data_IF_982800725605
#
_entry.id   IF_982800725605
#
_cell.length_a   1.000
_cell.length_b   1.000
_cell.length_c   1.000
_cell.angle_alpha   90.00
_cell.angle_beta   90.00
_cell.angle_gamma   90.00
#
_symmetry.space_group_name_H-M   'P 1'
#
loop_
_entity.id
_entity.type
_entity.pdbx_description
1 polymer ?
#
# COMPACT_ATOMS: atom_id res chain seq x y z
N UNK A 1 15.15 15.08 -8.08
CA UNK A 1 14.86 14.71 -9.67
C UNK A 1 13.79 13.46 -9.88
N UNK A 2 12.70 12.97 -10.80
CA UNK A 2 11.80 12.42 -10.78
C UNK A 2 12.75 11.46 -11.49
N UNK A 3 13.11 9.93 -11.54
CA UNK A 3 13.42 8.58 -11.60
C UNK A 3 12.27 8.01 -11.80
N UNK A 4 12.74 7.21 -13.14
CA UNK A 4 11.73 5.74 -13.55
C UNK A 4 12.18 4.66 -12.87
N UNK A 5 11.01 4.19 -12.05
CA UNK A 5 11.29 3.19 -11.43
C UNK A 5 11.19 1.35 -11.99
N UNK A 6 12.25 0.73 -11.73
CA UNK A 6 12.65 -0.05 -12.19
C UNK A 6 11.41 -1.05 -12.54
N UNK A 7 11.10 -1.91 -13.65
CA UNK A 7 10.18 -2.41 -14.08
C UNK A 7 9.61 -3.64 -13.28
N UNK A 8 10.42 -4.41 -12.96
CA UNK A 8 10.45 -5.91 -12.00
C UNK A 8 9.79 -5.64 -10.36
N UNK A 9 10.85 -3.97 -10.08
CA UNK A 9 10.31 -3.70 -8.86
C UNK A 9 8.41 -3.58 -8.85
N UNK A 10 8.23 -2.10 -9.61
CA UNK A 10 7.06 -2.21 -9.85
C UNK A 10 6.11 -3.13 -9.39
N UNK A 11 6.17 -4.45 -10.60
CA UNK A 11 5.11 -5.56 -10.61
C UNK A 11 5.74 -6.31 -9.17
N UNK A 12 7.03 -7.09 -8.76
CA UNK A 12 6.64 -7.14 -7.21
C UNK A 12 5.89 -6.50 -6.50
N UNK A 13 6.35 -4.95 -6.10
CA UNK A 13 5.69 -4.32 -5.00
C UNK A 13 4.28 -5.03 -5.57
N UNK A 14 3.66 -4.66 -6.84
CA UNK A 14 1.88 -5.03 -6.68
C UNK A 14 1.71 -6.31 -6.24
N UNK A 15 2.68 -7.35 -6.26
CA UNK A 15 1.91 -8.39 -6.10
C UNK A 15 2.04 -8.75 -4.75
N UNK A 16 3.49 -8.36 -3.77
CA UNK A 16 3.51 -8.57 -2.49
C UNK A 16 2.75 -7.92 -1.49
N UNK A 17 1.86 -6.61 -2.25
CA UNK A 17 1.53 -5.66 -1.73
C UNK A 17 -0.31 -6.36 -1.86
N UNK A 18 -0.40 -7.31 -2.30
CA UNK A 18 -1.59 -7.86 -2.84
C UNK A 18 -1.93 -9.28 -2.75
N UNK A 19 -0.72 -9.62 -2.85
CA UNK A 19 -1.00 -11.36 -2.77
C UNK A 19 -1.52 -11.99 -1.62
N UNK A 20 -2.56 -12.74 -1.15
CA UNK A 20 -3.49 -13.64 -0.25
C UNK A 20 -3.84 -14.49 -0.87
N UNK A 21 -3.13 -15.77 0.01
CA UNK A 21 -3.79 -17.14 -0.34
C UNK A 21 -3.56 -17.71 0.74
N UNK A 22 -5.09 -18.57 0.93
CA UNK A 22 -5.91 -19.36 2.03
C UNK A 22 -5.48 -20.61 1.63
N UNK A 23 -4.75 -21.19 2.53
CA UNK A 23 -4.49 -22.53 3.25
C UNK A 23 -6.03 -23.07 3.20
N UNK A 24 -5.98 -24.67 3.02
CA UNK A 24 -7.27 -25.63 3.34
C UNK A 24 -7.58 -25.29 4.23
N UNK A 25 -6.83 -25.52 5.39
CA UNK A 25 -7.01 -25.58 6.72
C UNK A 25 -6.85 -23.78 7.32
N UNK A 26 -7.78 -23.09 6.60
CA UNK A 26 -8.04 -21.47 6.47
C UNK A 26 -7.06 -20.61 7.30
N UNK A 27 -5.96 -20.68 7.36
CA UNK A 27 -4.74 -20.42 7.83
C UNK A 27 -4.06 -19.06 6.52
N UNK A 28 -3.44 -17.87 6.56
CA UNK A 28 -2.89 -17.70 5.32
C UNK A 28 -1.77 -18.28 5.45
N UNK A 29 -1.49 -18.09 4.19
CA UNK A 29 0.05 -18.51 3.41
C UNK A 29 1.29 -17.44 3.69
N UNK A 30 2.49 -18.31 3.47
CA UNK A 30 3.20 -17.19 3.73
C UNK A 30 4.20 -17.35 2.53
N UNK A 31 4.30 -16.36 1.67
CA UNK A 31 4.74 -16.32 -0.20
C UNK A 31 5.15 -15.18 0.33
N UNK A 32 6.82 -15.12 -0.42
CA UNK A 32 8.01 -14.62 -0.62
C UNK A 32 8.01 -13.95 -1.98
N UNK A 33 7.84 -12.95 -2.52
CA UNK A 33 7.91 -12.66 -3.51
C UNK A 33 9.64 -11.32 -4.02
N UNK A 34 10.49 -11.96 -4.74
CA UNK A 34 12.01 -11.64 -5.00
C UNK A 34 12.41 -10.88 -6.33
N UNK A 35 13.28 -10.41 -6.44
CA UNK A 35 13.97 -10.18 -7.82
C UNK A 35 14.93 -11.58 -7.78
N UNK A 36 15.45 -11.96 -6.78
CA UNK A 36 16.38 -13.46 -6.28
C UNK A 36 15.78 -14.22 -7.26
N UNK A 37 16.91 -15.15 -7.88
CA UNK A 37 16.93 -16.66 -8.00
C UNK A 37 16.04 -17.77 -6.88
N UNK A 38 15.85 -18.65 -7.43
CA UNK A 38 15.35 -19.87 -6.90
C UNK A 38 16.11 -20.16 -5.78
N UNK A 39 15.59 -19.71 -4.67
CA UNK A 39 16.64 -20.09 -3.50
C UNK A 39 15.42 -21.23 -2.46
N UNK A 40 16.55 -22.92 -2.52
CA UNK A 40 15.80 -23.88 -1.82
C UNK A 40 15.49 -23.35 0.18
N UNK A 41 16.48 -22.78 0.33
CA UNK A 41 16.12 -22.62 2.01
C UNK A 41 15.21 -21.82 2.37
N UNK A 42 14.82 -20.69 1.43
CA UNK A 42 13.65 -19.96 1.64
C UNK A 42 12.64 -20.48 1.53
N UNK A 43 12.33 -21.55 1.16
CA UNK A 43 11.17 -23.00 1.25
C UNK A 43 11.35 -23.77 1.83
N UNK A 44 12.24 -23.74 3.36
CA UNK A 44 11.85 -24.17 4.46
C UNK A 44 10.95 -23.32 5.43
N UNK A 45 11.15 -22.06 5.53
CA UNK A 45 10.46 -21.18 6.01
C UNK A 45 9.01 -20.36 5.63
N UNK A 46 8.82 -20.52 3.82
CA UNK A 46 7.89 -19.42 3.36
C UNK A 46 7.15 -20.85 2.52
N UNK A 47 6.10 -21.03 2.50
CA UNK A 47 4.93 -21.81 1.57
C UNK A 47 5.40 -21.89 0.04
N UNK A 48 5.61 -20.10 -0.45
CA UNK A 48 5.70 -20.76 -1.98
C UNK A 48 7.10 -18.98 -1.97
N UNK A 49 7.75 -19.72 -2.84
CA UNK A 49 8.24 -18.47 -3.64
C UNK A 49 8.26 -17.81 -4.56
N UNK A 50 7.95 -16.59 -5.20
CA UNK A 50 7.84 -15.92 -6.38
C UNK A 50 8.87 -15.58 -6.78
N UNK A 51 9.54 -15.20 -7.74
CA UNK A 51 10.61 -15.02 -8.50
C UNK A 51 10.04 -13.85 -10.14
N UNK A 52 10.63 -12.59 -10.03
CA UNK A 52 10.43 -12.01 -11.26
C UNK A 52 11.47 -11.76 -11.60
N UNK A 53 11.40 -11.36 -13.02
CA UNK A 53 12.76 -11.09 -14.08
C UNK A 53 12.10 -10.93 -15.34
N UNK A 54 13.12 -9.29 -15.61
CA UNK A 54 12.70 -9.13 -16.69
C UNK A 54 13.71 -10.06 -17.94
N UNK A 55 12.90 -10.72 -19.07
CA UNK A 55 13.30 -11.50 -20.02
C UNK A 55 13.58 -10.84 -21.30
N UNK A 56 12.79 -9.63 -21.79
CA UNK A 56 13.39 -8.63 -22.63
C UNK A 56 12.75 -7.36 -22.44
N UNK A 57 13.84 -6.25 -23.23
CA UNK A 57 13.17 -4.95 -23.27
C UNK A 57 13.49 -4.42 -24.97
N UNK A 58 12.48 -4.19 -25.73
CA UNK A 58 12.58 -2.98 -26.73
C UNK A 58 12.24 -1.67 -26.04
N UNK A 59 12.82 -0.74 -27.19
CA UNK A 59 12.38 0.67 -27.13
C UNK A 59 11.78 1.23 -28.16
N UNK A 60 10.99 1.60 -28.40
CA UNK A 60 10.61 2.48 -29.27
C UNK A 60 10.14 3.95 -29.46
N UNK A 61 10.31 4.47 -30.32
CA UNK A 61 10.97 6.36 -30.45
C UNK A 61 8.64 6.53 -30.68
N UNK A 62 8.51 7.40 -30.22
CA UNK A 62 6.84 7.74 -30.19
C UNK A 62 6.71 9.24 -31.30
N UNK A 63 7.67 9.64 -31.41
CA UNK A 63 7.96 11.01 -31.77
C UNK A 63 10.02 11.36 -32.63
N UNK A 64 9.20 11.72 -33.70
CA UNK A 64 10.61 12.70 -34.47
C UNK A 64 11.88 12.60 -34.08
N UNK A 65 11.60 13.37 -32.94
CA UNK A 65 12.73 13.72 -31.69
C UNK A 65 13.25 12.76 -31.08
N UNK A 66 12.08 11.77 -30.60
CA UNK A 66 12.50 10.59 -30.09
C UNK A 66 12.88 11.17 -28.57
N UNK A 67 12.02 11.92 -27.80
CA UNK A 67 12.32 12.62 -26.63
C UNK A 67 11.36 11.86 -25.76
N UNK A 68 10.27 11.61 -26.39
CA UNK A 68 8.99 10.46 -26.13
C UNK A 68 9.46 9.05 -26.80
N UNK A 69 9.58 8.20 -25.89
CA UNK A 69 9.29 6.75 -25.96
C UNK A 69 8.84 5.50 -25.29
N UNK A 70 8.32 4.89 -25.90
CA UNK A 70 7.72 3.71 -25.41
C UNK A 70 8.82 2.53 -25.19
N UNK A 71 8.83 1.82 -24.00
CA UNK A 71 9.28 0.48 -23.44
C UNK A 71 8.12 -0.53 -23.58
N UNK A 72 9.05 -1.66 -24.35
CA UNK A 72 7.64 -2.86 -24.53
C UNK A 72 8.31 -3.71 -23.60
N UNK A 73 8.20 -4.54 -22.59
CA UNK A 73 9.03 -5.54 -21.78
C UNK A 73 8.22 -6.39 -21.63
N UNK A 74 9.19 -7.81 -21.60
CA UNK A 74 8.13 -9.16 -21.54
C UNK A 74 9.27 -9.67 -19.89
N UNK A 75 8.31 -10.09 -19.14
CA UNK A 75 8.60 -10.60 -17.95
C UNK A 75 8.23 -12.21 -17.31
N UNK A 76 9.24 -12.84 -16.89
CA UNK A 76 9.21 -14.20 -16.53
C UNK A 76 9.16 -14.01 -14.85
N UNK A 77 8.06 -14.50 -14.36
CA UNK A 77 7.55 -14.62 -13.13
C UNK A 77 7.47 -16.31 -12.92
N UNK A 78 8.10 -16.67 -11.72
CA UNK A 78 7.45 -18.38 -11.49
C UNK A 78 7.54 -18.17 -9.79
N UNK A 79 6.95 -19.57 -10.13
CA UNK A 79 6.53 -19.89 -8.58
C UNK A 79 6.92 -21.24 -8.23
N UNK A 80 7.74 -21.48 -6.97
CA UNK A 80 7.83 -22.37 -6.34
C UNK A 80 7.92 -22.69 -4.89
N UNK A 81 6.97 -23.73 -5.33
CA UNK A 81 6.75 -24.77 -3.87
C UNK A 81 7.05 -25.95 -3.59
N UNK A 82 6.91 -26.59 -2.36
CA UNK A 82 7.49 -27.94 -2.13
C UNK A 82 6.42 -28.29 -1.09
N UNK A 83 6.16 -29.91 -1.11
CA UNK A 83 5.44 -30.20 0.18
C UNK A 83 5.97 -30.01 1.32
N UNK A 84 5.12 -29.72 2.63
CA UNK A 84 5.58 -29.06 3.62
C UNK A 84 5.05 -30.25 4.30
N UNK A 85 6.21 -30.96 5.06
CA UNK A 85 5.79 -31.98 6.67
C UNK A 85 5.00 -31.60 7.64
N UNK A 86 5.00 -30.36 7.77
CA UNK A 86 3.93 -29.60 8.66
C UNK A 86 2.89 -30.07 8.56
N UNK A 87 2.01 -30.65 9.57
CA UNK A 87 0.96 -30.76 10.07
C UNK A 87 -0.73 -30.06 9.31
N UNK A 88 -1.47 -29.93 8.48
CA UNK A 88 -2.26 -29.30 7.78
C UNK A 88 -1.63 -28.10 6.55
N UNK A 89 -0.44 -28.46 6.64
CA UNK A 89 0.00 -27.92 5.25
C UNK A 89 -0.35 -28.40 3.81
N UNK A 90 -0.94 -27.31 3.13
CA UNK A 90 -1.28 -28.07 1.69
C UNK A 90 0.02 -28.41 1.01
N UNK A 91 -0.63 -29.38 0.01
CA UNK A 91 0.42 -30.10 -0.92
C UNK A 91 1.06 -29.22 -1.77
N UNK A 92 2.56 -29.06 -2.18
CA UNK A 92 3.22 -28.06 -2.67
C UNK A 92 2.55 -27.86 -3.90
N UNK A 93 1.74 -29.08 -4.81
CA UNK A 93 0.67 -28.91 -6.20
C UNK A 93 -0.36 -27.72 -5.68
N UNK A 94 -0.48 -28.15 -4.70
CA UNK A 94 -2.24 -27.42 -4.26
C UNK A 94 -1.71 -25.63 -4.24
N UNK A 95 -0.95 -25.88 -3.39
CA UNK A 95 -0.47 -24.72 -2.97
C UNK A 95 0.30 -23.92 -3.99
N UNK A 96 1.09 -24.29 -5.43
CA UNK A 96 1.31 -23.61 -6.56
C UNK A 96 -0.26 -23.45 -7.01
N UNK A 97 -0.84 -24.14 -7.44
CA UNK A 97 -2.19 -23.67 -7.91
C UNK A 97 -3.00 -22.32 -7.41
N UNK A 98 -3.15 -22.56 -5.88
CA UNK A 98 -3.91 -20.85 -5.55
C UNK A 98 -3.09 -19.71 -5.64
N UNK A 99 -1.61 -19.94 -5.54
CA UNK A 99 -0.48 -18.98 -5.82
C UNK A 99 -1.04 -18.53 -7.21
N UNK A 100 -0.49 -19.48 -7.98
CA UNK A 100 -0.98 -19.12 -9.92
C UNK A 100 -2.43 -18.66 -9.86
N UNK A 101 -3.47 -19.02 -9.24
CA UNK A 101 -4.75 -18.67 -9.53
C UNK A 101 -4.65 -16.97 -8.83
N UNK A 102 -4.05 -16.46 -7.44
CA UNK A 102 -3.76 -14.81 -6.99
C UNK A 102 -3.16 -14.41 -7.68
N UNK A 103 -2.08 -14.69 -8.75
CA UNK A 103 -0.93 -13.88 -9.52
C UNK A 103 -1.70 -13.51 -10.84
N UNK A 104 -2.69 -14.52 -11.30
CA UNK A 104 -3.94 -14.15 -12.76
C UNK A 104 -4.20 -13.36 -11.94
N UNK A 105 -4.78 -13.88 -10.87
CA UNK A 105 -6.11 -12.27 -10.63
C UNK A 105 -5.61 -11.38 -10.17
N UNK A 106 -4.15 -10.90 -9.34
CA UNK A 106 -3.61 -9.53 -9.27
C UNK A 106 -2.92 -8.47 -10.43
N UNK A 107 -2.72 -9.11 -11.80
CA UNK A 107 -2.63 -8.83 -13.33
C UNK A 107 -3.25 -8.11 -13.38
N UNK A 108 -4.81 -9.39 -13.84
CA UNK A 108 -5.63 -8.78 -14.58
C UNK A 108 -6.23 -7.70 -14.21
N UNK A 109 -6.49 -7.50 -12.62
CA UNK A 109 -7.03 -6.80 -12.00
C UNK A 109 -6.38 -5.60 -12.64
N UNK A 110 -5.31 -5.22 -12.11
CA UNK A 110 -4.30 -4.21 -12.31
C UNK A 110 -3.45 -3.98 -13.12
N UNK A 111 -4.17 -4.71 -14.51
CA UNK A 111 -3.34 -4.45 -15.97
C UNK A 111 -3.13 -2.91 -16.09
N UNK A 112 -3.97 -1.72 -16.41
CA UNK A 112 -3.93 -0.43 -16.31
C UNK A 112 -3.65 0.16 -15.19
N UNK A 113 -2.71 0.18 -13.78
CA UNK A 113 -3.03 0.84 -12.63
C UNK A 113 -1.22 -0.01 -12.12
N UNK A 114 -0.51 -0.93 -12.71
CA UNK A 114 0.40 -1.44 -12.17
C UNK A 114 1.32 -0.92 -11.28
N UNK A 115 1.62 0.47 -11.89
CA UNK A 115 2.51 1.40 -10.82
C UNK A 115 2.09 1.87 -9.74
N UNK A 116 0.80 2.01 -9.63
CA UNK A 116 -0.81 2.20 -8.40
C UNK A 116 -0.27 1.12 -7.26
N UNK A 117 0.10 1.66 -5.69
CA UNK A 117 -0.27 0.84 -5.26
C UNK A 117 -1.11 1.79 -3.61
N UNK A 118 -1.67 1.08 -3.37
CA UNK A 118 -2.78 1.14 -2.42
C UNK A 118 -2.17 0.62 -0.70
N UNK A 119 -1.90 1.56 0.52
CA UNK A 119 -1.78 1.38 1.61
C UNK A 119 -2.96 1.87 2.53
N UNK A 120 -3.32 0.62 2.80
CA UNK A 120 -4.28 1.01 3.84
C UNK A 120 -3.96 0.02 5.58
N UNK A 121 -4.99 -0.18 6.26
CA UNK A 121 -4.50 -0.80 7.20
C UNK A 121 -5.10 -2.13 7.35
N UNK A 122 -5.81 -2.70 6.66
CA UNK A 122 -6.57 -3.94 5.91
C UNK A 122 -5.56 -5.43 6.64
N UNK A 123 -5.93 -6.22 7.56
CA UNK A 123 -5.26 -6.78 8.09
C UNK A 123 -3.75 -6.83 8.92
N UNK A 124 -3.83 -5.54 9.05
CA UNK A 124 -1.86 -4.55 10.10
C UNK A 124 -3.29 -4.34 10.88
N UNK A 125 -2.52 -4.86 12.31
CA UNK A 125 -2.93 -4.56 13.64
C UNK A 125 -1.58 -4.86 14.46
N UNK A 126 -1.82 -4.28 15.58
CA UNK A 126 -1.02 -3.90 16.81
C UNK A 126 -0.53 -5.32 17.12
N UNK A 127 0.75 -5.45 17.91
CA UNK A 127 2.14 -4.79 17.62
C UNK A 127 2.72 -4.58 16.29
N UNK A 128 2.56 -5.93 15.71
CA UNK A 128 2.68 -6.47 14.37
C UNK A 128 2.67 -5.65 13.03
N UNK A 129 2.16 -4.62 13.29
CA UNK A 129 1.15 -3.35 12.59
C UNK A 129 2.50 -2.65 11.71
N UNK A 130 3.66 -2.95 11.95
CA UNK A 130 4.74 -2.64 11.24
C UNK A 130 4.83 -3.10 9.90
N UNK A 131 4.62 -2.46 9.05
CA UNK A 131 5.38 -0.75 8.52
C UNK A 131 4.08 0.33 9.43
N UNK A 132 3.17 -0.17 9.07
CA UNK A 132 2.19 0.91 9.56
C UNK A 132 1.42 1.11 10.61
N UNK A 133 1.35 2.70 10.69
CA UNK A 133 0.28 2.77 12.34
C UNK A 133 -0.62 3.94 12.19
N UNK A 134 -1.63 3.87 13.04
CA UNK A 134 -2.70 4.90 13.74
C UNK A 134 -2.58 4.88 15.14
N UNK A 135 -2.75 6.44 14.96
CA UNK A 135 -2.70 6.50 16.46
C UNK A 135 -3.71 7.44 16.81
N UNK A 136 -4.40 7.79 18.24
CA UNK A 136 -5.26 9.20 18.21
C UNK A 136 -5.12 10.19 19.71
N UNK A 137 -5.27 11.29 20.15
CA UNK A 137 -5.07 12.01 20.92
C UNK A 137 -5.98 12.83 20.91
N UNK A 138 -6.34 13.92 21.80
CA UNK A 138 -6.99 15.31 22.69
C UNK A 138 -5.99 15.97 22.49
N UNK A 139 -5.80 17.65 22.01
CA UNK A 139 -5.00 18.70 22.21
C UNK A 139 -5.86 19.93 21.77
N UNK A 140 -5.63 20.97 22.22
CA UNK A 140 -5.74 22.40 21.74
C UNK A 140 -4.59 22.65 20.60
N UNK A 141 -4.07 21.72 20.25
CA UNK A 141 -3.34 22.34 18.96
C UNK A 141 -3.06 21.32 18.09
N UNK A 142 -2.58 21.49 17.12
CA UNK A 142 -2.18 20.23 16.32
C UNK A 142 -1.23 19.30 16.22
N UNK A 143 -0.74 18.47 16.77
CA UNK A 143 0.68 17.67 17.48
C UNK A 143 1.54 17.08 16.43
N UNK A 144 2.71 17.67 16.53
CA UNK A 144 3.59 16.68 15.78
C UNK A 144 3.91 15.75 15.42
N UNK A 145 4.02 14.59 14.12
CA UNK A 145 4.12 13.10 14.90
C UNK A 145 5.01 12.25 15.80
N UNK A 146 6.28 13.26 16.02
CA UNK A 146 6.89 12.41 16.86
C UNK A 146 6.53 13.20 18.36
N UNK A 147 5.35 13.46 18.99
CA UNK A 147 4.89 13.97 20.02
C UNK A 147 4.00 12.66 20.98
N UNK A 148 4.98 12.93 22.46
CA UNK A 148 4.39 11.40 23.39
C UNK A 148 3.31 11.48 23.02
N UNK A 149 1.73 12.42 23.15
CA UNK A 149 0.55 12.12 23.69
C UNK A 149 -0.05 11.86 22.74
N UNK A 150 0.95 11.38 21.31
CA UNK A 150 0.08 10.05 20.52
C UNK A 150 -0.19 8.57 21.21
N UNK A 151 -1.41 8.17 21.63
CA UNK A 151 -1.77 6.99 21.93
C UNK A 151 -1.97 5.91 20.64
N UNK A 152 -1.02 4.64 19.86
CA UNK A 152 -1.55 3.85 19.53
C UNK A 152 -2.57 3.08 19.21
N UNK A 153 -3.29 2.94 18.15
CA UNK A 153 -4.87 1.96 18.32
C UNK A 153 -4.86 0.70 19.05
N UNK A 154 -5.38 -0.03 19.74
CA UNK A 154 -5.46 -1.38 20.13
C UNK A 154 -5.82 -2.24 18.88
N UNK A 155 -5.10 -3.83 18.59
CA UNK A 155 -5.86 -4.30 17.91
C UNK A 155 -7.06 -4.35 16.83
N UNK A 156 -8.48 -4.42 18.14
CA UNK A 156 -9.60 -4.08 17.68
C UNK A 156 -9.89 -2.94 17.27
N UNK A 157 -9.13 -1.68 17.81
CA UNK A 157 -9.20 -0.12 17.04
C UNK A 157 -9.08 -0.41 15.46
N UNK A 158 -8.07 -1.05 15.16
CA UNK A 158 -7.22 -0.95 13.64
C UNK A 158 -8.13 -2.24 12.96
N UNK A 159 -9.33 -2.77 13.21
CA UNK A 159 -10.41 -3.64 12.82
C UNK A 159 -11.52 -2.65 12.24
N UNK A 160 -11.95 -1.47 12.69
CA UNK A 160 -12.87 -0.34 12.55
C UNK A 160 -11.94 0.59 11.45
N UNK A 161 -11.22 0.26 11.28
CA UNK A 161 -10.29 1.30 10.08
C UNK A 161 -9.94 0.31 8.79
N UNK A 162 -10.42 -0.65 8.55
CA UNK A 162 -9.72 -1.81 7.58
C UNK A 162 -10.48 -1.64 6.50
N UNK A 163 -11.86 -1.12 6.30
CA UNK A 163 -12.83 -0.94 4.99
C UNK A 163 -13.39 0.13 5.09
N UNK A 164 -14.12 0.31 3.94
CA UNK A 164 -15.21 1.78 4.13
C UNK A 164 -16.84 0.67 4.18
N UNK A 165 -17.30 0.29 5.66
CA UNK A 165 -18.29 -0.91 5.99
C UNK A 165 -18.89 -0.17 7.04
N UNK A 166 -19.01 1.32 7.75
CA UNK A 166 -19.73 1.64 8.64
C UNK A 166 -19.26 1.46 9.69
N UNK A 167 -18.36 0.45 10.49
CA UNK A 167 -17.95 0.04 11.37
C UNK A 167 -16.63 1.33 11.49
N UNK A 168 -16.53 2.52 12.58
CA UNK A 168 -16.14 3.62 12.71
C UNK A 168 -15.01 2.99 14.13
N UNK A 169 -13.89 3.20 13.98
CA UNK A 169 -13.08 3.98 15.25
C UNK A 169 -13.43 5.67 15.42
N UNK A 170 -13.91 5.42 16.76
CA UNK A 170 -14.12 7.02 17.15
C UNK A 170 -13.05 7.34 18.02
N UNK A 171 -12.88 8.98 18.40
CA UNK A 171 -12.10 9.75 19.43
C UNK A 171 -12.81 10.58 19.91
N UNK A 172 -13.26 10.53 20.98
CA UNK A 172 -13.99 11.26 22.00
C UNK A 172 -13.06 12.37 22.64
N UNK A 173 -12.97 13.48 22.93
CA UNK A 173 -12.09 14.43 23.55
C UNK A 173 -13.34 15.42 23.98
N UNK A 174 -13.17 15.95 25.76
CA UNK A 174 -14.13 16.66 26.40
C UNK A 174 -13.19 17.35 27.32
N UNK A 175 -12.40 18.68 26.55
CA UNK A 175 -11.85 19.75 27.35
C UNK A 175 -11.50 21.14 26.50
N UNK A 176 -12.02 22.11 27.36
CA UNK A 176 -12.29 23.12 26.65
C UNK A 176 -11.16 23.36 25.44
N UNK A 177 -11.92 24.14 24.66
CA UNK A 177 -10.63 25.03 23.32
C UNK A 177 -9.96 23.49 22.64
N UNK A 178 -10.25 22.15 22.86
CA UNK A 178 -9.32 20.89 22.20
C UNK A 178 -9.88 20.15 21.22
N UNK A 179 -9.52 19.96 20.48
CA UNK A 179 -9.91 18.48 19.40
C UNK A 179 -9.64 17.48 19.01
N UNK A 180 -10.43 16.57 19.12
CA UNK A 180 -9.94 15.29 18.65
C UNK A 180 -9.38 15.20 17.56
N UNK A 181 -8.00 14.48 17.61
CA UNK A 181 -7.40 14.37 16.16
C UNK A 181 -7.17 12.73 16.55
N UNK A 182 -7.02 12.34 15.08
CA UNK A 182 -5.94 10.87 14.68
C UNK A 182 -4.99 11.27 14.44
N UNK A 183 -3.69 10.15 13.84
CA UNK A 183 -2.84 10.64 13.26
C UNK A 183 -2.69 8.63 12.34
N UNK A 184 -2.37 9.12 11.13
CA UNK A 184 -2.03 7.75 10.35
C UNK A 184 -0.55 7.90 9.68
N UNK A 185 0.13 6.83 9.80
CA UNK A 185 1.55 6.09 9.27
C UNK A 185 1.25 5.08 8.19
N UNK A 186 2.08 5.94 7.30
CA UNK A 186 1.82 5.35 6.11
C UNK A 186 3.31 4.36 5.56
N UNK A 187 3.95 3.42 5.72
CA UNK A 187 5.20 3.40 5.36
C UNK A 187 5.08 2.70 3.32
N UNK A 188 5.85 3.48 2.58
CA UNK A 188 5.69 3.26 1.32
C UNK A 188 6.81 2.24 1.30
N UNK A 189 6.41 1.38 -0.19
CA UNK A 189 7.71 0.82 -0.54
C UNK A 189 8.06 1.08 -1.60
N UNK A 190 7.45 2.49 -2.13
CA UNK A 190 8.46 2.81 -3.55
C UNK A 190 9.73 3.12 -3.19
N UNK A 191 10.74 3.24 -4.39
CA UNK A 191 11.58 4.84 -4.06
C UNK A 191 11.35 6.14 -4.09
N UNK A 192 11.36 7.13 -3.38
CA UNK A 192 11.37 8.27 -3.13
C UNK A 192 11.11 9.42 -4.27
N UNK A 193 12.63 9.29 -5.09
CA UNK A 193 12.71 9.74 -6.34
C UNK A 193 11.69 9.27 -7.41
N UNK A 194 10.78 7.76 -7.36
CA UNK A 194 10.35 7.46 -8.40
C UNK A 194 8.51 7.76 -7.89
N UNK A 195 8.28 8.56 -6.87
CA UNK A 195 7.10 8.61 -6.78
C UNK A 195 7.04 9.94 -7.84
N UNK A 196 5.31 9.68 -8.46
CA UNK A 196 4.99 10.86 -9.29
C UNK A 196 3.05 11.54 -8.62
N UNK A 197 3.40 10.67 -8.06
CA UNK A 197 1.57 11.24 -6.86
C UNK A 197 1.56 10.42 -5.90
N UNK A 198 0.81 11.08 -4.80
CA UNK A 198 0.31 10.93 -3.51
C UNK A 198 -1.24 11.40 -3.21
N UNK A 199 -1.84 10.37 -3.17
CA UNK A 199 -3.16 10.23 -2.72
C UNK A 199 -3.51 10.20 -0.92
N UNK A 200 -3.79 10.76 -0.21
CA UNK A 200 -4.34 10.33 1.24
C UNK A 200 -5.97 10.38 0.94
N UNK A 201 -6.54 9.19 1.58
CA UNK A 201 -8.06 9.57 1.61
C UNK A 201 -8.78 9.53 3.08
N UNK A 202 -9.43 9.92 3.30
CA UNK A 202 -9.97 9.61 4.71
C UNK A 202 -11.46 9.88 4.41
N UNK A 203 -11.88 8.65 5.52
CA UNK A 203 -13.89 8.76 5.30
C UNK A 203 -14.17 8.56 6.57
N UNK A 204 -15.15 9.89 7.17
CA UNK A 204 -15.25 10.03 8.05
C UNK A 204 -16.12 10.98 8.48
N UNK A 205 -16.54 11.62 9.65
CA UNK A 205 -16.74 12.47 9.75
C UNK A 205 -16.29 13.13 11.26
N UNK A 206 -16.19 14.09 12.26
CA UNK A 206 -16.49 15.21 13.33
C UNK A 206 -17.30 15.90 14.01
N UNK A 207 -18.03 15.55 15.07
CA UNK A 207 -19.03 16.67 15.52
C UNK A 207 -18.13 17.52 16.72
N UNK A 208 -19.17 18.57 16.91
CA UNK A 208 -18.87 19.30 18.25
C UNK A 208 -19.83 20.18 18.46
N UNK A 209 -20.04 21.12 19.71
CA UNK A 209 -21.08 21.76 19.58
C UNK A 209 -20.91 23.05 18.71
N UNK A 210 -19.42 23.75 18.05
CA UNK A 210 -19.99 24.52 17.33
C UNK A 210 -20.25 24.16 15.86
N UNK A 211 -20.12 23.02 15.77
CA UNK A 211 -20.96 22.23 14.38
C UNK A 211 -19.93 21.20 13.67
N UNK A 212 -20.25 20.43 12.74
CA UNK A 212 -19.79 18.88 12.24
C UNK A 212 -18.71 19.71 11.58
N UNK A 213 -18.06 18.47 11.29
CA UNK A 213 -16.50 18.18 10.07
C UNK A 213 -15.40 18.12 10.86
N UNK A 214 -15.03 17.38 10.05
CA UNK A 214 -13.23 16.89 10.08
C UNK A 214 -12.72 17.84 9.03
N UNK A 215 -11.31 17.96 8.98
CA UNK A 215 -10.37 18.60 8.83
C UNK A 215 -9.13 17.66 8.76
N UNK A 216 -8.22 17.27 7.58
CA UNK A 216 -7.38 16.69 7.55
C UNK A 216 -6.28 17.25 6.52
N UNK A 217 -4.73 16.92 6.78
CA UNK A 217 -3.25 17.57 6.59
C UNK A 217 -2.40 16.81 6.30
N UNK A 218 -1.76 16.96 5.60
CA UNK A 218 0.15 15.76 4.93
C UNK A 218 0.87 16.53 6.25
N UNK A 219 1.76 15.75 6.72
CA UNK A 219 2.42 16.01 7.38
C UNK A 219 4.51 16.50 6.43
N UNK A 220 4.69 17.83 6.12
CA UNK A 220 5.89 18.51 5.44
C UNK A 220 6.88 18.10 6.67
N UNK A 221 7.72 17.63 6.50
CA UNK A 221 8.69 17.05 7.25
C UNK A 221 9.97 17.76 7.33
N UNK A 222 10.45 18.48 5.86
CA UNK A 222 11.16 19.75 5.89
C UNK A 222 11.29 21.05 6.35
N UNK A 223 9.41 21.48 6.29
CA UNK A 223 8.64 22.37 6.93
C UNK A 223 8.68 22.57 8.54
N UNK A 224 8.73 21.06 8.82
CA UNK A 224 8.10 20.57 10.04
C UNK A 224 6.83 21.08 10.70
N UNK A 225 5.48 21.13 9.82
CA UNK A 225 4.37 21.73 9.77
C UNK A 225 3.47 20.83 8.72
N UNK A 226 2.23 20.92 9.33
CA UNK A 226 1.19 20.29 8.52
C UNK A 226 0.38 20.74 7.50
N UNK A 227 0.47 20.59 6.50
CA UNK A 227 0.01 20.96 5.11
C UNK A 227 -1.24 20.74 4.26
N UNK A 228 -1.68 21.17 3.27
CA UNK A 228 -2.40 21.04 2.19
C UNK A 228 -3.72 20.60 2.60
N UNK A 229 -4.29 21.12 4.09
CA UNK A 229 -5.43 21.18 4.30
C UNK A 229 -6.87 20.98 3.76
N UNK A 230 -7.76 20.16 3.70
CA UNK A 230 -8.61 19.69 3.50
C UNK A 230 -10.09 19.32 4.70
N UNK A 231 -10.76 20.57 4.42
CA UNK A 231 -11.87 20.26 5.07
C UNK A 231 -13.46 19.65 4.89
N UNK A 232 -14.15 18.77 5.25
CA UNK A 232 -15.54 18.44 5.59
C UNK A 232 -16.15 19.23 6.79
N UNK A 233 -17.76 19.39 6.39
CA UNK A 233 -18.48 19.83 7.20
C UNK A 233 -19.84 18.60 7.16
N UNK A 234 -20.02 17.58 6.69
CA UNK A 234 -20.73 16.57 7.49
C UNK A 234 -20.36 16.24 8.70
N UNK A 235 -22.31 16.33 9.04
CA UNK A 235 -22.53 15.09 10.46
C UNK A 235 -22.13 13.55 9.97
N UNK A 236 -22.24 13.10 8.98
CA UNK A 236 -21.74 11.71 8.80
C UNK A 236 -21.17 11.61 7.51
N UNK A 237 -21.00 10.40 6.95
CA UNK A 237 -19.58 9.90 6.61
C UNK A 237 -19.28 11.17 5.23
N UNK A 238 -18.05 11.32 4.81
CA UNK A 238 -17.56 12.32 4.28
C UNK A 238 -15.77 11.87 3.50
N UNK A 239 -15.94 11.27 2.29
CA UNK A 239 -14.57 11.00 1.89
C UNK A 239 -13.50 12.66 1.41
N UNK A 240 -12.77 13.01 2.49
CA UNK A 240 -11.78 13.75 2.33
C UNK A 240 -10.20 13.47 1.66
N UNK A 241 -10.16 13.92 0.39
CA UNK A 241 -8.90 14.02 -0.03
C UNK A 241 -7.73 15.12 -0.24
N UNK A 242 -6.51 14.41 -0.33
CA UNK A 242 -5.22 15.20 -0.34
C UNK A 242 -4.69 14.61 -1.42
N UNK A 243 -4.34 15.62 -2.43
CA UNK A 243 -3.15 15.41 -3.56
C UNK A 243 -2.34 15.99 -3.81
N UNK A 244 -1.10 15.13 -3.85
CA UNK A 244 0.43 16.00 -3.82
C UNK A 244 1.01 15.24 -5.67
N UNK A 245 1.18 16.15 -6.33
CA UNK A 245 1.63 16.42 -7.72
C UNK A 245 3.07 16.35 -7.50
N UNK A 246 3.46 17.18 -6.99
CA UNK A 246 5.33 17.99 -6.78
C UNK A 246 5.71 18.02 -5.44
N UNK A 247 6.66 18.23 -5.36
CA UNK A 247 7.35 18.18 -3.65
C UNK A 247 7.02 16.99 -3.31
N UNK A 248 6.98 16.22 -3.65
CA UNK A 248 6.92 14.76 -2.86
C UNK A 248 7.53 14.42 -1.88
N UNK A 249 8.65 14.70 -2.55
CA UNK A 249 9.88 14.41 -1.42
C UNK A 249 10.14 15.82 0.35
N UNK A 250 9.22 16.39 0.05
CA UNK A 250 8.84 17.25 1.02
C UNK A 250 7.64 16.19 2.14
N UNK A 251 7.24 14.96 1.66
CA UNK A 251 6.20 14.55 2.45
C UNK A 251 6.33 13.35 2.66
N UNK A 252 7.67 12.52 2.43
CA UNK A 252 8.22 11.24 2.42
C UNK A 252 9.48 11.59 2.99
N UNK A 253 9.35 10.76 4.44
CA UNK A 253 10.38 11.47 5.51
C UNK A 253 11.34 10.45 4.89
N UNK A 254 12.87 10.60 5.37
CA UNK A 254 13.69 9.41 5.35
C UNK A 254 13.08 8.16 5.47
N UNK A 255 13.03 7.78 6.35
CA UNK A 255 12.05 6.72 6.80
C UNK A 255 11.17 6.07 5.83
N UNK A 256 10.75 6.62 4.98
CA UNK A 256 10.01 6.57 3.75
C UNK A 256 8.62 6.49 4.26
N UNK A 257 8.15 7.08 5.39
CA UNK A 257 6.91 7.56 6.26
C UNK A 257 6.22 8.70 5.15
N UNK A 258 4.89 8.50 5.07
CA UNK A 258 3.54 9.51 4.75
C UNK A 258 2.91 9.83 5.75
N UNK A 259 2.41 10.81 5.81
CA UNK A 259 1.79 11.09 7.43
C UNK A 259 0.85 12.06 6.76
N UNK A 260 -0.55 11.37 7.75
CA UNK A 260 -1.98 12.10 7.65
C UNK A 260 -1.99 12.54 8.96
N UNK A 261 -2.99 13.91 8.99
CA UNK A 261 -3.18 13.95 10.64
C UNK A 261 -4.50 13.72 9.97
N UNK A 262 -6.02 13.69 10.43
CA UNK A 262 -7.35 14.20 10.93
C UNK A 262 -7.87 14.82 12.26
N UNK A 263 -8.42 15.72 12.24
CA UNK A 263 -9.16 16.39 14.05
C UNK A 263 -10.55 16.73 13.68
N UNK A 264 -11.26 16.86 14.31
CA UNK A 264 -12.65 17.74 14.67
C UNK A 264 -12.31 18.56 13.93
N UNK A 265 -12.95 19.38 13.01
CA UNK A 265 -13.03 20.96 12.67
C UNK A 265 -13.09 22.19 13.54
N UNK A 266 -14.34 21.92 14.84
CA UNK A 266 -14.34 22.62 16.14
C UNK A 266 -13.69 21.74 16.99
N UNK A 267 -13.76 22.20 18.22
CA UNK A 267 -13.09 21.95 19.65
C UNK A 267 -14.41 21.52 20.18
N UNK A 268 -13.90 21.13 21.09
CA UNK A 268 -15.37 20.83 22.57
C UNK A 268 -15.17 22.08 23.07
N UNK A 269 -15.92 22.54 23.98
CA UNK A 269 -16.44 23.19 24.68
C UNK A 269 -16.30 23.27 26.40
N UNK A 270 -15.76 22.01 26.63
CA UNK A 270 -15.74 21.33 27.81
C UNK A 270 -16.93 20.76 28.42
N UNK A 271 -17.78 20.47 28.22
CA UNK A 271 -19.28 20.18 28.38
C UNK A 271 -19.75 19.28 27.44
N UNK A 272 -19.41 19.38 25.83
CA UNK A 272 -19.91 18.68 24.92
C UNK A 272 -18.76 18.36 24.18
N UNK A 273 -18.30 17.10 23.88
CA UNK A 273 -17.03 16.48 23.73
C UNK A 273 -16.84 17.25 22.05
N UNK A 274 -15.65 17.13 21.39
CA UNK A 274 -15.53 17.17 19.88
C UNK A 274 -15.48 15.32 19.94
N UNK A 275 -16.05 14.99 19.03
CA UNK A 275 -15.78 13.63 18.67
C UNK A 275 -15.53 13.39 17.32
N UNK A 276 -14.02 12.44 16.96
CA UNK A 276 -13.75 12.55 15.43
C UNK A 276 -14.25 10.83 15.63
N UNK A 277 -14.89 10.38 13.89
CA UNK A 277 -14.99 8.91 13.49
C UNK A 277 -14.79 8.82 12.39
N UNK A 278 -13.69 7.85 11.97
CA UNK A 278 -12.82 7.25 10.87
C UNK A 278 -13.85 5.91 10.77
N UNK A 279 -14.23 5.95 9.03
CA UNK A 279 -14.07 4.82 8.89
C UNK A 279 -13.29 3.52 8.23
N UNK A 280 -12.76 4.49 6.96
CA UNK A 280 -11.47 4.10 6.34
C UNK A 280 -10.47 5.20 6.49
N UNK A 281 -9.13 4.28 6.16
CA UNK A 281 -7.99 5.33 5.84
C UNK A 281 -7.59 4.90 4.61
N UNK A 282 -6.87 5.39 3.36
CA UNK A 282 -5.95 5.12 2.82
C UNK A 282 -4.49 6.30 2.03
N UNK A 283 -3.67 5.54 1.54
CA UNK A 283 -2.34 6.04 0.98
C UNK A 283 -2.16 5.28 -0.06
N UNK A 284 -2.66 6.28 -1.62
CA UNK A 284 -2.24 5.67 -2.95
C UNK A 284 -1.08 6.35 -3.12
N UNK A 285 0.31 5.19 -3.67
CA UNK A 285 1.02 5.88 -4.52
C UNK A 285 1.07 5.40 -5.54
N UNK A 286 2.06 6.14 -6.75
CA UNK A 286 1.71 6.19 -7.89
C UNK A 286 3.19 6.78 -8.28
N UNK A 287 4.10 5.50 -8.94
CA UNK A 287 5.27 6.30 -9.56
C UNK A 287 5.35 6.36 -11.05
N UNK A 288 6.22 6.89 -11.36
CA UNK A 288 7.52 6.52 -12.68
C UNK A 288 7.47 5.23 -13.46
N UNK A 289 6.42 4.92 -13.74
CA UNK A 289 7.04 3.18 -13.77
C UNK A 289 6.11 2.13 -15.01
N UNK A 290 5.81 0.94 -15.03
CA UNK A 290 5.36 0.31 -16.03
C UNK A 290 3.63 1.16 -15.70
N UNK A 291 2.97 1.18 -16.91
CA UNK A 291 1.97 1.46 -17.38
C UNK A 291 0.83 0.83 -17.50
N UNK A 292 1.22 -0.52 -18.31
CA UNK A 292 0.27 -1.33 -18.45
C UNK A 292 0.94 -2.65 -18.30
N UNK A 293 0.48 -3.68 -17.65
CA UNK A 293 1.16 -5.54 -17.40
C UNK A 293 -0.19 -5.86 -17.62
N UNK A 294 0.42 -6.92 -18.42
CA UNK A 294 -1.12 -8.62 -18.92
C UNK A 294 -0.50 -9.91 -18.70
N UNK A 295 -0.84 -10.97 -18.75
CA UNK A 295 -0.26 -12.29 -18.65
C UNK A 295 -0.47 -12.64 -20.40
N UNK A 296 0.50 -12.61 -20.71
CA UNK A 296 0.45 -13.54 -22.03
C UNK A 296 -0.12 -15.18 -22.06
N UNK A 297 0.65 -15.64 -20.86
CA UNK A 297 0.44 -17.67 -20.80
C UNK A 297 1.10 -17.82 -19.42
N UNK A 298 0.76 -18.83 -18.97
CA UNK A 298 1.09 -19.20 -17.81
C UNK A 298 1.68 -21.23 -17.75
N UNK A 299 2.47 -22.03 -17.69
CA UNK A 299 2.46 -22.96 -17.56
C UNK A 299 3.14 -23.84 -16.28
N UNK A 300 2.90 -25.31 -16.10
CA UNK A 300 3.38 -25.87 -15.03
C UNK A 300 4.44 -27.07 -15.65
N UNK A 301 5.86 -26.22 -14.86
CA UNK A 301 7.14 -27.14 -14.76
C UNK A 301 7.64 -28.06 -13.66
N UNK A 302 6.69 -28.88 -13.35
CA UNK A 302 6.73 -29.36 -12.11
C UNK A 302 8.03 -30.34 -12.22
N UNK A 303 9.44 -30.35 -11.00
CA UNK A 303 10.55 -31.00 -10.75
C UNK A 303 10.08 -32.54 -10.20
N UNK A 304 9.73 -33.49 -10.47
CA UNK A 304 9.28 -34.70 -9.27
C UNK A 304 10.26 -35.70 -9.84
N UNK A 305 11.28 -35.59 -10.68
CA UNK A 305 12.64 -36.65 -10.38
C UNK A 305 13.49 -37.01 -9.66
N UNK A 306 13.61 -35.44 -8.79
CA UNK A 306 14.40 -35.93 -7.15
C UNK A 306 13.53 -35.60 -6.26
N UNK A 307 13.62 -35.83 -4.83
CA UNK A 307 13.05 -35.63 -3.74
C UNK A 307 14.07 -34.63 -3.44
N UNK A 308 13.62 -33.27 -2.43
CA UNK A 308 11.38 -32.89 -2.46
C UNK A 308 11.07 -32.68 -3.59
N UNK A 309 10.12 -32.83 -3.86
CA UNK A 309 10.02 -32.94 -5.52
C UNK A 309 9.06 -31.07 -5.29
N UNK A 310 9.79 -30.22 -6.49
CA UNK A 310 9.74 -28.96 -6.78
C UNK A 310 8.42 -28.73 -7.52
N UNK A 311 7.50 -28.18 -6.87
CA UNK A 311 6.58 -27.89 -8.19
C UNK A 311 6.37 -26.39 -8.56
N UNK A 312 6.08 -25.92 -9.46
CA UNK A 312 6.75 -24.46 -10.43
C UNK A 312 5.43 -24.90 -11.32
N UNK A 313 5.58 -23.31 -11.20
CA UNK A 313 4.71 -22.20 -12.68
C UNK A 313 5.49 -21.28 -13.21
N UNK A 314 5.38 -21.24 -14.56
CA UNK A 314 5.66 -20.25 -14.94
C UNK A 314 5.08 -19.49 -16.13
N UNK A 315 4.86 -18.12 -15.54
CA UNK A 315 4.31 -16.61 -15.78
C UNK A 315 5.24 -15.91 -17.04
N UNK A 316 4.57 -15.81 -18.07
CA UNK A 316 4.94 -14.86 -19.05
C UNK A 316 3.95 -13.82 -18.90
N UNK A 317 5.10 -12.47 -18.77
CA UNK A 317 3.90 -11.18 -18.93
C UNK A 317 4.29 -10.32 -19.87
N UNK A 318 3.50 -9.68 -20.49
CA UNK A 318 3.93 -8.52 -21.40
C UNK A 318 3.57 -6.89 -20.17
N UNK A 319 4.54 -6.46 -20.56
CA UNK A 319 3.91 -4.77 -20.18
C UNK A 319 4.67 -3.59 -20.94
N UNK A 320 4.15 -2.65 -20.44
CA UNK A 320 4.64 -1.33 -21.37
C UNK A 320 5.05 0.01 -20.36
N UNK A 321 5.77 0.88 -20.34
CA UNK A 321 5.58 2.37 -19.86
C UNK A 321 6.30 3.56 -21.13
N UNK A 322 5.80 4.48 -20.68
CA UNK A 322 6.33 5.83 -21.43
C UNK A 322 7.61 6.51 -20.56
N UNK A 323 8.29 7.07 -21.06
CA UNK A 323 9.25 8.01 -20.85
C UNK A 323 9.64 9.14 -21.59
N UNK A 324 9.95 10.49 -21.32
CA UNK A 324 10.38 11.60 -21.29
C UNK A 324 11.82 11.79 -20.81
N UNK A 325 12.44 12.02 -22.40
CA UNK A 325 14.23 12.00 -21.64
C UNK A 325 14.32 13.62 -21.51
N UNK A 326 13.18 14.25 -21.61
CA UNK A 326 13.57 16.05 -21.31
C UNK A 326 13.29 16.30 -20.15
N UNK A 327 13.39 15.18 -19.23
CA UNK A 327 13.17 15.92 -17.66
C UNK A 327 12.01 16.66 -17.32
N UNK A 328 11.04 17.22 -18.38
CA UNK A 328 9.98 17.75 -17.93
C UNK A 328 8.90 17.05 -17.92
N UNK A 329 8.15 16.77 -16.88
CA UNK A 329 6.16 15.98 -17.13
C UNK A 329 5.54 17.15 -16.35
#
# INVERSE_FOLDING_TARGET
MSELEDPVTTLLRLITTRIRVIKDNGSLASVLATKEAYDRELLKEYDAQITMGLDSSQDQKLELAGRLRRRYLVFRCNIYTVDKTTPGADTGKVMRDKVTAQINAIIRENRNLPHQTVYNFYGLGYPSGDPHKAFSAGAATELVPSNASWTELTNLQYQNIWSSDDVRFSKSHNVNNEYALMLFRFKIGAREQCVKKIVLSFEGYGTAPEGNGATIKIWNHVASAWQQAQSGTGGGDETLTITIYSNWTDYIDSDGYVWLLAKTTNPSDGSTPAVLYCDFVQCTIQVYGITFCDVISYRNIDVTDVKPYLFRAEFLLKGWLFESLSGAF
#
